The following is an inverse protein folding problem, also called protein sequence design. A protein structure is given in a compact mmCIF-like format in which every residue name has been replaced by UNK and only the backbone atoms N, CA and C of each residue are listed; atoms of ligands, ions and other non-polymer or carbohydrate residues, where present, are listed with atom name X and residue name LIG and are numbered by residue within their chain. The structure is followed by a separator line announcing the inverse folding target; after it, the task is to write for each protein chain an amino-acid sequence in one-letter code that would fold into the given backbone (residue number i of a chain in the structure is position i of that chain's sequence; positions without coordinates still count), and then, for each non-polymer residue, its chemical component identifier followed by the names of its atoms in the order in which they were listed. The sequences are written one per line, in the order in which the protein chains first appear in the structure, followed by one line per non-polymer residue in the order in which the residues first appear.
data_IF_782053824694
#
_entry.id   IF_782053824694
#
_cell.length_a   1.000
_cell.length_b   1.000
_cell.length_c   1.000
_cell.angle_alpha   90.00
_cell.angle_beta   90.00
_cell.angle_gamma   90.00
#
_symmetry.space_group_name_H-M   'P 1'
#
loop_
_entity.id
_entity.type
_entity.pdbx_description
1 polymer ?
#
# COMPACT_ATOMS: atom_id res chain seq x y z
N UNK A 1 7.01 -8.05 -15.55
CA UNK A 1 5.56 -8.28 -15.24
C UNK A 1 5.28 -7.35 -13.47
N UNK A 2 4.56 -7.10 -13.58
CA UNK A 2 3.93 -6.07 -12.55
C UNK A 2 2.70 -6.13 -11.76
N UNK A 3 2.69 -6.15 -10.70
CA UNK A 3 1.67 -6.60 -9.73
C UNK A 3 0.91 -5.58 -9.22
N UNK A 4 -0.33 -5.60 -8.82
CA UNK A 4 -1.28 -4.46 -8.61
C UNK A 4 -1.07 -4.68 -6.54
N UNK A 5 -1.16 -3.81 -6.11
CA UNK A 5 -1.06 -3.66 -4.51
C UNK A 5 -2.34 -2.61 -3.88
N UNK A 6 -2.98 -2.92 -3.36
CA UNK A 6 -4.53 -2.31 -2.80
C UNK A 6 -4.48 -1.94 -1.57
N UNK A 7 -4.47 -0.58 -0.50
CA UNK A 7 -5.37 -0.25 0.71
C UNK A 7 -6.49 -0.32 0.32
N UNK A 8 -7.72 -0.87 1.19
CA UNK A 8 -8.85 -0.38 1.01
C UNK A 8 -9.58 -0.07 2.54
N UNK A 9 -10.59 1.26 2.51
CA UNK A 9 -10.86 1.43 4.09
C UNK A 9 -11.55 2.79 3.55
N UNK A 10 -12.25 2.97 4.77
CA UNK A 10 -13.32 4.42 4.55
C UNK A 10 -11.95 5.69 5.13
N UNK A 11 -12.60 6.59 4.77
CA UNK A 11 -11.96 7.88 5.25
C UNK A 11 -10.51 8.01 4.74
N UNK A 12 -9.78 7.45 3.65
CA UNK A 12 -8.50 8.27 2.99
C UNK A 12 -8.84 8.94 2.55
N UNK A 13 -9.84 9.44 2.03
CA UNK A 13 -9.34 11.24 1.84
C UNK A 13 -10.00 12.13 2.54
N UNK A 14 -10.35 11.66 3.96
CA UNK A 14 -9.98 12.49 4.95
C UNK A 14 -8.94 12.11 5.98
N UNK A 15 -8.46 11.45 6.18
CA UNK A 15 -7.27 11.08 6.55
C UNK A 15 -5.88 10.87 5.93
N UNK A 16 -5.62 12.19 5.47
CA UNK A 16 -4.15 11.90 4.37
C UNK A 16 -3.00 11.33 5.16
N UNK A 17 -2.60 10.83 5.80
CA UNK A 17 -1.59 10.05 6.71
C UNK A 17 -1.90 8.20 5.87
N UNK A 18 -2.90 8.13 5.36
CA UNK A 18 -2.85 6.70 5.02
C UNK A 18 -2.50 6.58 3.53
N UNK A 19 -1.89 7.46 2.38
CA UNK A 19 -1.39 7.61 1.47
C UNK A 19 0.15 7.90 1.79
N UNK A 20 0.29 8.16 2.69
CA UNK A 20 1.73 8.78 3.00
C UNK A 20 2.33 7.43 3.71
N UNK A 21 1.80 6.85 4.54
CA UNK A 21 1.93 4.97 5.32
C UNK A 21 2.22 4.53 4.15
N UNK A 22 1.34 3.90 2.89
CA UNK A 22 1.25 3.53 2.05
C UNK A 22 3.24 3.49 1.65
N UNK A 23 3.19 4.42 0.79
CA UNK A 23 4.20 5.05 0.09
C UNK A 23 5.59 5.37 0.83
N UNK A 24 5.51 5.63 1.98
CA UNK A 24 6.79 5.50 2.97
C UNK A 24 7.88 3.88 3.05
N UNK A 25 6.34 3.58 3.15
CA UNK A 25 6.42 1.48 3.55
C UNK A 25 6.89 1.11 2.48
N UNK A 26 6.74 1.53 1.31
CA UNK A 26 7.30 0.74 -0.09
C UNK A 26 8.52 1.08 -0.49
N UNK A 27 8.67 2.57 -0.15
CA UNK A 27 10.17 3.27 -0.53
C UNK A 27 11.23 2.45 0.93
N UNK A 28 10.82 2.49 2.10
CA UNK A 28 11.79 1.78 3.03
C UNK A 28 12.38 0.51 2.72
N UNK A 29 11.43 0.03 1.83
CA UNK A 29 11.54 -1.18 1.48
C UNK A 29 12.35 -1.13 0.00
N UNK A 30 12.71 -0.61 -0.12
CA UNK A 30 13.16 -0.35 -1.93
C UNK A 30 12.16 -0.73 -3.06
N UNK A 31 11.01 -0.60 -3.16
CA UNK A 31 10.26 -1.05 -3.72
C UNK A 31 9.70 0.38 -4.16
N UNK A 32 9.59 0.43 -6.01
CA UNK A 32 9.56 1.12 -7.08
C UNK A 32 8.15 1.37 -7.29
N UNK A 33 7.20 2.37 -7.37
CA UNK A 33 6.33 2.30 -7.55
C UNK A 33 5.97 2.90 -9.10
N UNK A 34 5.60 2.35 -10.02
CA UNK A 34 5.40 2.21 -11.24
C UNK A 34 3.92 2.96 -11.85
N UNK A 35 3.02 2.92 -11.23
CA UNK A 35 1.52 3.52 -11.24
C UNK A 35 0.83 4.10 -9.50
N UNK A 36 0.45 4.98 -9.75
CA UNK A 36 -0.56 5.52 -8.53
C UNK A 36 -2.14 5.40 -9.10
N UNK A 37 -2.93 4.90 -8.45
CA UNK A 37 -4.47 5.01 -8.94
C UNK A 37 -5.66 5.06 -7.83
N UNK A 38 -6.49 5.71 -7.33
CA UNK A 38 -7.48 6.36 -6.13
C UNK A 38 -8.45 6.32 -6.33
N UNK A 39 -9.12 6.22 -5.53
CA UNK A 39 -10.88 6.04 -5.36
C UNK A 39 -10.69 6.52 -3.69
N UNK A 40 -12.02 7.41 -3.56
CA UNK A 40 -12.61 7.90 -1.99
C UNK A 40 -12.15 6.98 -0.84
N UNK A 41 -11.97 5.41 -1.39
CA UNK A 41 -11.65 4.69 -0.15
C UNK A 41 -10.94 3.39 -0.20
N UNK A 42 -9.83 3.43 -1.52
CA UNK A 42 -8.74 2.64 -2.55
C UNK A 42 -7.90 3.73 -2.52
N UNK A 43 -6.29 2.99 -2.59
CA UNK A 43 -5.15 3.43 -3.37
C UNK A 43 -4.72 1.77 -3.69
N UNK A 44 -4.75 1.98 -4.89
CA UNK A 44 -3.67 0.87 -6.20
C UNK A 44 -2.21 1.64 -6.53
N UNK A 45 -1.33 0.49 -6.02
CA UNK A 45 -0.16 1.15 -6.97
C UNK A 45 0.23 -0.62 -8.06
N UNK A 46 0.78 -0.01 -8.72
CA UNK A 46 1.84 -0.89 -9.40
C UNK A 46 3.33 -1.10 -9.25
N UNK A 47 3.50 -2.03 -9.05
CA UNK A 47 5.32 -2.42 -8.36
C UNK A 47 5.22 -3.61 -8.99
N UNK A 48 7.01 -3.87 -9.39
CA UNK A 48 7.36 -5.28 -9.59
C UNK A 48 7.02 -6.50 -9.34
N UNK A 49 6.32 -7.61 -10.11
CA UNK A 49 5.52 -8.54 -9.19
C UNK A 49 6.51 -9.30 -8.24
N UNK A 50 8.06 -9.53 -8.44
CA UNK A 50 8.59 -10.00 -7.45
C UNK A 50 8.04 -9.51 -6.14
N UNK A 51 7.90 -8.14 -6.29
CA UNK A 51 8.25 -7.88 -4.57
C UNK A 51 6.33 -7.67 -4.03
N UNK A 52 5.54 -8.39 -4.75
CA UNK A 52 3.71 -8.93 -4.39
C UNK A 52 3.94 -8.61 -2.75
N UNK A 53 4.68 -10.01 -2.80
CA UNK A 53 4.15 -10.30 -1.31
C UNK A 53 5.27 -9.52 0.23
N UNK A 54 6.12 -9.34 -0.50
CA UNK A 54 6.62 -8.30 0.35
C UNK A 54 6.10 -7.23 0.71
N UNK A 55 5.82 -6.23 -0.23
CA UNK A 55 5.03 -5.22 -0.26
C UNK A 55 2.97 -5.79 0.69
N UNK A 56 2.51 -6.49 0.19
CA UNK A 56 1.72 -7.03 0.49
C UNK A 56 1.81 -7.70 2.57
N UNK A 57 2.92 -7.70 3.10
CA UNK A 57 3.34 -7.81 4.25
C UNK A 57 3.61 -7.06 4.99
N UNK A 58 4.70 -5.81 4.29
CA UNK A 58 4.82 -4.70 4.89
C UNK A 58 3.49 -3.69 5.01
N UNK A 59 2.69 -3.54 4.09
CA UNK A 59 2.02 -2.74 4.17
C UNK A 59 0.73 -2.90 5.30
N UNK A 60 0.39 -5.00 5.21
CA UNK A 60 -0.37 -5.14 6.54
C UNK A 60 0.23 -4.96 8.22
N UNK A 61 1.40 -5.22 7.96
CA UNK A 61 1.86 -4.70 9.29
C UNK A 61 1.83 -3.11 9.54
N UNK A 62 2.44 -2.37 8.71
CA UNK A 62 2.36 -0.84 8.38
C UNK A 62 0.78 -0.41 9.00
N UNK A 63 -0.13 -1.03 8.44
CA UNK A 63 -1.50 -0.86 8.94
C UNK A 63 -1.93 -1.52 10.34
N UNK A 64 -0.93 -2.34 10.80
CA UNK A 64 -1.49 -2.91 11.96
C UNK A 64 -2.65 -4.24 11.88
N UNK A 65 -2.60 -4.52 10.02
CA UNK A 65 -3.72 -5.22 10.71
C UNK A 65 -2.90 -6.80 10.70
N UNK A 66 -1.63 -7.01 11.38
CA UNK A 66 -1.67 -8.38 11.43
C UNK A 66 -1.84 -8.43 13.00
N UNK A 67 -2.99 -8.33 13.92
CA UNK A 67 -3.25 -8.45 14.90
C UNK A 67 -4.66 -9.29 14.87
N UNK A 68 -4.54 -10.32 15.83
CA UNK A 68 -5.47 -11.13 15.91
C UNK A 68 -5.85 -9.90 16.91
N UNK A 69 -7.26 -9.57 16.87
CA UNK A 69 -8.36 -8.99 17.49
C UNK A 69 -9.46 -10.40 18.28
#
# INVERSE_FOLDING_TARGET
NVAKVSGVGIGMRSHAGVAQRMFATLAARGINIEVISTSEIKISVLIEEEYAELAARALHTAYGLDRDD
#
